data_IF_008006216185
#
_entry.id   IF_008006216185
#
_cell.length_a   1.000
_cell.length_b   1.000
_cell.length_c   1.000
_cell.angle_alpha   90.00
_cell.angle_beta   90.00
_cell.angle_gamma   90.00
#
_symmetry.space_group_name_H-M   'P 1'
#
loop_
_entity.id
_entity.type
_entity.pdbx_description
1 polymer ?
#
# COMPACT_ATOMS: atom_id res chain seq x y z
N UNK A 1 -7.30 38.34 49.73
CA UNK A 1 -7.17 37.30 51.00
C UNK A 1 -8.13 36.07 50.39
N UNK A 2 -8.05 34.77 50.20
CA UNK A 2 -9.02 33.63 50.16
C UNK A 2 -9.52 33.13 48.94
N UNK A 3 -9.41 32.64 47.97
CA UNK A 3 -9.61 31.10 47.52
C UNK A 3 -10.99 30.59 47.76
N UNK A 4 -11.28 29.57 47.27
CA UNK A 4 -11.17 28.65 46.19
C UNK A 4 -12.05 28.10 45.89
N UNK A 5 -12.34 27.24 44.90
CA UNK A 5 -12.91 26.02 44.39
C UNK A 5 -14.40 25.86 44.86
N UNK A 6 -15.38 25.26 44.06
CA UNK A 6 -15.52 23.94 43.47
C UNK A 6 -16.52 23.82 42.67
N UNK A 7 -16.25 23.71 41.32
CA UNK A 7 -16.79 22.74 40.39
C UNK A 7 -16.51 21.40 40.50
N UNK A 8 -17.42 20.51 40.57
CA UNK A 8 -17.32 19.47 40.99
C UNK A 8 -18.48 18.50 40.29
N UNK A 9 -18.49 17.94 39.18
CA UNK A 9 -18.77 16.46 39.15
C UNK A 9 -20.43 16.72 38.39
N UNK A 10 -20.75 15.93 37.66
CA UNK A 10 -20.95 15.39 36.47
C UNK A 10 -21.76 15.44 35.09
N UNK A 11 -21.14 15.55 34.12
CA UNK A 11 -20.76 14.88 33.07
C UNK A 11 -21.24 14.67 31.65
N UNK A 12 -20.34 15.68 30.72
CA UNK A 12 -20.29 15.79 29.27
C UNK A 12 -20.56 15.69 28.91
N UNK A 13 -21.58 16.38 27.70
CA UNK A 13 -21.65 16.84 25.86
C UNK A 13 -20.73 16.81 25.36
N UNK A 14 -19.19 16.63 25.50
CA UNK A 14 -18.60 16.66 24.25
C UNK A 14 -19.35 16.29 23.25
N UNK A 15 -19.65 16.88 22.26
CA UNK A 15 -20.27 16.81 21.01
C UNK A 15 -18.93 16.16 19.89
N UNK A 16 -17.64 15.14 20.35
CA UNK A 16 -17.14 14.90 19.62
C UNK A 16 -17.33 14.82 17.91
N UNK A 17 -17.26 15.78 17.68
CA UNK A 17 -17.33 15.67 15.74
C UNK A 17 -16.11 14.40 15.29
N UNK A 18 -16.60 13.22 15.71
CA UNK A 18 -16.03 12.21 14.77
C UNK A 18 -16.01 12.60 13.43
N UNK A 19 -15.17 13.24 12.91
CA UNK A 19 -15.26 13.10 10.90
C UNK A 19 -14.55 11.67 11.26
N UNK A 20 -15.50 10.92 10.53
CA UNK A 20 -14.93 9.81 9.57
C UNK A 20 -14.29 10.20 8.40
N UNK A 21 -13.03 10.13 8.92
CA UNK A 21 -12.26 10.09 7.75
C UNK A 21 -11.99 8.95 7.17
N UNK A 22 -12.92 8.46 6.00
CA UNK A 22 -12.88 7.80 5.11
C UNK A 22 -11.87 7.45 5.13
N UNK A 23 -10.61 6.52 4.71
CA UNK A 23 -9.28 6.62 4.55
C UNK A 23 -9.33 6.68 2.85
N UNK A 24 -8.68 7.62 2.68
CA UNK A 24 -7.57 7.24 1.46
C UNK A 24 -8.69 6.80 0.16
N UNK A 25 -9.98 6.71 0.11
CA UNK A 25 -10.91 6.02 -0.87
C UNK A 25 -10.41 7.02 -2.29
N UNK A 26 -10.18 8.10 -2.24
CA UNK A 26 -9.75 9.12 -3.38
C UNK A 26 -9.14 8.84 -4.16
N UNK A 27 -7.26 7.58 -3.76
CA UNK A 27 -6.43 7.83 -4.34
C UNK A 27 -6.29 6.63 -5.03
N UNK A 28 -7.11 5.35 -5.33
CA UNK A 28 -7.01 4.56 -6.70
C UNK A 28 -7.42 4.43 -8.05
N UNK A 29 -7.17 6.06 -8.35
CA UNK A 29 -7.34 6.20 -10.00
C UNK A 29 -6.07 4.41 -10.83
N UNK A 30 -5.62 4.12 -10.36
CA UNK A 30 -4.52 3.09 -10.79
C UNK A 30 -5.45 1.99 -11.46
N UNK A 31 -6.74 1.73 -10.44
CA UNK A 31 -6.97 0.56 -10.56
C UNK A 31 -8.54 0.43 -10.23
N UNK A 32 -9.65 -0.02 -11.03
CA UNK A 32 -11.03 -0.15 -10.92
C UNK A 32 -11.24 -0.87 -9.28
N UNK A 33 -10.79 -1.76 -8.92
CA UNK A 33 -11.12 -2.79 -7.38
C UNK A 33 -9.30 -3.04 -7.13
N UNK A 34 -9.20 -3.33 -5.86
CA UNK A 34 -8.00 -3.58 -5.19
C UNK A 34 -7.42 -5.39 -6.11
N UNK A 35 -6.50 -4.72 -6.38
CA UNK A 35 -5.96 -5.75 -7.35
C UNK A 35 -5.03 -7.38 -6.62
N UNK A 36 -4.87 -8.16 -6.56
CA UNK A 36 -4.22 -9.01 -6.16
C UNK A 36 -2.99 -9.93 -6.88
N UNK A 37 -1.86 -9.45 -6.92
CA UNK A 37 -0.81 -9.56 -7.78
C UNK A 37 0.47 -10.42 -8.22
N UNK A 38 0.36 -10.69 -6.44
CA UNK A 38 0.95 -11.60 -5.54
C UNK A 38 1.02 -11.99 -5.16
N UNK A 39 -0.72 -12.66 -4.63
CA UNK A 39 -1.27 -13.78 -3.75
C UNK A 39 -1.32 -15.12 -4.82
N UNK A 40 -0.29 -16.31 -4.23
CA UNK A 40 -0.30 -17.38 -5.02
C UNK A 40 -1.27 -18.21 -3.72
N UNK A 41 -2.23 -19.48 -3.98
CA UNK A 41 -2.66 -20.27 -3.11
C UNK A 41 -2.06 -21.48 -3.01
N UNK A 42 -1.26 -22.22 -1.83
CA UNK A 42 -0.21 -23.62 -1.89
C UNK A 42 -0.89 -24.44 -1.31
N UNK A 43 -1.98 -25.67 -1.61
CA UNK A 43 -2.79 -25.95 -0.37
C UNK A 43 -3.53 -25.12 0.36
N UNK A 44 -3.68 -24.92 1.21
CA UNK A 44 -4.77 -24.43 1.83
C UNK A 44 -3.96 -23.06 2.50
N UNK A 45 -2.46 -22.52 2.07
CA UNK A 45 -1.92 -21.34 2.53
C UNK A 45 -1.81 -20.52 1.09
N UNK A 46 -1.99 -19.46 1.90
CA UNK A 46 -2.37 -17.88 0.69
C UNK A 46 -0.86 -17.18 0.93
N UNK A 47 -0.21 -17.50 0.21
CA UNK A 47 1.34 -16.74 0.01
C UNK A 47 0.79 -15.80 -0.56
N UNK A 48 1.89 -14.66 -0.10
CA UNK A 48 2.33 -13.38 -0.56
C UNK A 48 3.63 -13.12 -1.14
N UNK A 49 4.10 -12.89 -2.03
CA UNK A 49 5.24 -13.15 -2.44
C UNK A 49 5.63 -13.56 -4.01
N UNK A 50 7.12 -14.34 -3.84
CA UNK A 50 7.40 -14.31 -5.24
C UNK A 50 6.54 -15.67 -6.40
N UNK A 51 6.06 -15.05 -7.53
CA UNK A 51 5.33 -15.61 -8.33
C UNK A 51 6.74 -16.48 -9.37
N UNK A 52 6.61 -17.75 -9.30
CA UNK A 52 7.69 -18.46 -10.43
C UNK A 52 7.36 -18.27 -11.51
N UNK A 53 6.20 -18.15 -11.99
CA UNK A 53 5.53 -18.40 -13.35
C UNK A 53 5.34 -16.62 -13.82
N UNK A 54 5.63 -15.77 -13.16
CA UNK A 54 5.81 -14.05 -13.70
C UNK A 54 6.70 -13.48 -13.24
N UNK A 55 8.14 -13.55 -14.58
CA UNK A 55 9.44 -12.93 -14.28
C UNK A 55 9.21 -11.66 -14.17
N UNK A 56 8.14 -10.53 -14.99
CA UNK A 56 8.56 -9.21 -15.12
C UNK A 56 7.72 -9.25 -13.61
N UNK A 57 8.22 -8.08 -12.96
CA UNK A 57 7.98 -7.61 -11.93
C UNK A 57 8.23 -5.65 -11.47
N UNK A 58 7.14 -5.15 -11.06
CA UNK A 58 7.30 -4.25 -11.09
C UNK A 58 7.23 -3.15 -9.70
N UNK A 59 8.31 -3.02 -9.27
CA UNK A 59 8.87 -2.42 -8.13
C UNK A 59 9.19 -0.71 -8.18
N UNK A 60 8.56 -0.02 -6.77
CA UNK A 60 9.16 0.67 -6.78
C UNK A 60 10.52 1.18 -5.26
N UNK A 61 10.91 2.09 -5.99
CA UNK A 61 12.57 2.28 -5.24
C UNK A 61 12.54 3.38 -3.90
N UNK A 62 11.41 2.64 -3.42
CA UNK A 62 11.03 3.38 -1.77
C UNK A 62 11.03 1.66 -0.96
N UNK A 63 12.05 2.34 -0.11
CA UNK A 63 11.77 1.71 1.66
C UNK A 63 10.58 1.63 2.95
N UNK A 64 9.99 3.19 2.50
CA UNK A 64 9.44 3.90 3.34
C UNK A 64 7.67 3.40 3.23
N UNK A 65 7.45 2.88 5.27
CA UNK A 65 6.09 2.07 5.24
C UNK A 65 4.91 3.01 4.60
N UNK A 66 5.21 4.22 5.02
CA UNK A 66 3.91 5.62 4.52
C UNK A 66 3.56 4.77 3.19
N UNK A 67 5.10 5.01 2.61
CA UNK A 67 4.43 4.74 0.72
C UNK A 67 4.17 3.30 0.50
N UNK A 68 4.27 2.23 0.89
CA UNK A 68 4.44 0.54 0.83
C UNK A 68 2.56 0.95 1.58
N UNK A 69 1.89 1.25 2.70
CA UNK A 69 0.71 1.88 3.11
C UNK A 69 -0.54 2.75 2.05
N UNK A 70 0.46 3.57 1.50
CA UNK A 70 -0.13 4.16 0.66
C UNK A 70 -0.75 3.09 -0.99
N UNK A 71 0.44 2.75 -0.78
CA UNK A 71 0.32 1.68 -2.39
C UNK A 71 -0.81 0.47 -1.82
N UNK A 72 -0.51 0.20 -0.36
CA UNK A 72 -1.81 -0.84 -0.39
C UNK A 72 -2.94 -0.43 -0.14
N UNK A 73 -3.07 0.61 -0.07
CA UNK A 73 -4.55 1.30 -0.64
C UNK A 73 -5.48 0.65 -1.77
N UNK A 74 -4.27 0.16 -2.84
CA UNK A 74 -4.44 -0.28 -4.05
C UNK A 74 -4.23 -1.33 -4.97
N UNK A 75 -3.08 -2.04 -4.05
CA UNK A 75 -2.35 -2.86 -4.28
C UNK A 75 -2.13 -4.16 -3.23
N UNK A 76 -3.44 -4.49 -2.71
CA UNK A 76 -3.86 -5.26 -1.41
C UNK A 76 -2.47 -6.09 -0.96
N UNK A 77 -1.79 -6.72 -1.89
CA UNK A 77 -0.34 -8.09 -2.13
C UNK A 77 1.05 -7.24 -2.30
N UNK A 78 0.69 -5.91 -2.48
CA UNK A 78 2.19 -5.26 -2.27
C UNK A 78 2.97 -5.26 -0.68
N UNK A 79 4.04 -5.52 -1.15
CA UNK A 79 4.93 -5.84 -0.06
C UNK A 79 6.26 -4.98 -0.33
N UNK A 80 7.03 -4.60 1.74
CA UNK A 80 8.39 -4.22 1.28
C UNK A 80 9.17 -5.13 1.14
N UNK A 81 10.08 -5.55 0.64
CA UNK A 81 11.31 -6.25 0.44
C UNK A 81 12.88 -5.79 0.15
N UNK A 82 13.90 -6.40 0.42
CA UNK A 82 15.35 -5.86 0.52
C UNK A 82 15.69 -7.05 -0.45
N UNK A 83 17.09 -5.89 -0.68
CA UNK A 83 17.81 -6.94 -1.83
C UNK A 83 19.43 -6.44 -1.56
N UNK A 84 20.56 -6.61 -1.86
CA UNK A 84 21.59 -5.81 -1.94
C UNK A 84 22.12 -4.69 -1.85
N UNK A 85 21.02 -4.19 -3.01
CA UNK A 85 20.65 -2.58 -3.49
C UNK A 85 20.14 -1.71 -2.60
N UNK A 86 19.26 -2.47 -1.81
CA UNK A 86 18.26 -1.82 -0.63
C UNK A 86 17.03 -2.12 -0.87
N UNK A 87 16.37 -1.72 -0.26
CA UNK A 87 14.41 -1.95 0.52
C UNK A 87 13.63 -1.10 -1.02
N UNK A 88 12.97 -2.02 -1.39
CA UNK A 88 12.00 -1.41 -2.53
C UNK A 88 10.68 -2.11 -2.16
N UNK A 89 9.42 -1.72 -2.92
CA UNK A 89 8.11 -2.29 -2.54
C UNK A 89 8.12 -3.09 -3.63
N UNK A 90 7.68 -4.28 -3.31
CA UNK A 90 7.47 -4.93 -4.70
C UNK A 90 5.74 -4.96 -4.92
N UNK A 91 5.48 -4.51 -6.10
CA UNK A 91 4.03 -4.30 -6.48
C UNK A 91 3.17 -5.12 -7.07
N UNK A 92 3.94 -5.58 -8.29
CA UNK A 92 3.29 -6.51 -8.82
C UNK A 92 4.36 -7.53 -10.17
N UNK A 93 3.26 -9.14 -10.35
CA UNK A 93 4.07 -9.78 -11.18
C UNK A 93 3.40 -10.10 -12.09
N UNK A 94 3.80 -10.18 -13.19
CA UNK A 94 3.40 -10.35 -14.37
C UNK A 94 4.14 -11.21 -15.26
N UNK A 95 3.57 -12.60 -16.46
CA UNK A 95 3.61 -13.20 -17.10
C UNK A 95 4.12 -12.63 -18.69
N UNK A 96 3.97 -11.21 -19.05
CA UNK A 96 4.10 -10.60 -20.10
C UNK A 96 4.88 -9.53 -19.67
N UNK A 97 5.68 -8.84 -20.20
CA UNK A 97 6.31 -7.64 -19.84
C UNK A 97 5.44 -6.37 -20.31
N UNK A 98 4.61 -6.70 -21.12
CA UNK A 98 3.69 -5.07 -21.90
C UNK A 98 2.75 -4.90 -20.21
N UNK A 99 2.20 -5.98 -19.73
CA UNK A 99 1.14 -5.77 -18.72
C UNK A 99 2.19 -4.63 -17.11
N UNK A 100 3.06 -5.24 -17.04
CA UNK A 100 4.05 -4.96 -16.00
C UNK A 100 4.60 -3.61 -16.66
N UNK A 101 4.56 -3.15 -17.58
CA UNK A 101 4.74 -1.62 -18.44
C UNK A 101 3.87 -0.94 -17.86
N UNK A 102 2.78 -1.44 -18.72
CA UNK A 102 1.19 -0.89 -18.76
C UNK A 102 0.88 -0.06 -17.09
N UNK A 103 1.71 -1.16 -15.80
CA UNK A 103 1.36 -0.80 -14.34
C UNK A 103 2.58 0.29 -14.17
N UNK A 104 3.65 0.31 -14.48
CA UNK A 104 4.68 0.75 -15.08
C UNK A 104 4.14 2.53 -15.10
N UNK A 105 4.07 2.46 -16.45
CA UNK A 105 3.47 4.09 -16.99
C UNK A 105 2.12 4.88 -15.53
N UNK A 106 1.56 3.93 -15.60
CA UNK A 106 0.44 4.49 -14.51
C UNK A 106 1.21 4.91 -13.28
N UNK A 107 1.44 3.66 -12.51
CA UNK A 107 2.86 4.57 -11.71
C UNK A 107 3.50 5.26 -11.47
N UNK A 108 4.57 5.74 -12.69
CA UNK A 108 5.24 6.79 -12.75
C UNK A 108 4.54 7.84 -12.78
N UNK A 109 3.27 8.16 -13.62
CA UNK A 109 2.44 9.47 -13.81
C UNK A 109 2.20 9.91 -12.67
N UNK A 110 1.55 8.78 -11.18
CA UNK A 110 1.43 9.21 -10.23
C UNK A 110 2.26 9.76 -9.10
N UNK A 111 3.95 9.47 -9.82
CA UNK A 111 4.79 10.44 -8.75
C UNK A 111 5.83 8.74 -8.56
N UNK A 112 5.53 7.94 -8.09
CA UNK A 112 6.60 6.79 -7.98
C UNK A 112 7.30 6.96 -8.83
N UNK A 113 8.88 6.51 -8.15
CA UNK A 113 10.40 5.85 -8.78
C UNK A 113 9.83 4.38 -9.06
N UNK A 114 9.27 4.07 -9.92
CA UNK A 114 8.92 2.69 -10.12
C UNK A 114 9.79 2.11 -11.62
N UNK A 115 10.27 1.05 -11.44
CA UNK A 115 10.71 0.22 -12.53
C UNK A 115 10.05 -1.50 -12.80
N UNK A 116 10.38 -1.35 -13.76
CA UNK A 116 10.26 -2.91 -14.44
C UNK A 116 11.88 -3.89 -14.26
N UNK A 117 11.81 -4.58 -13.76
CA UNK A 117 12.58 -5.90 -13.64
C UNK A 117 12.40 -7.35 -14.06
N UNK A 118 13.35 -8.06 -14.67
CA UNK A 118 12.99 -9.42 -15.20
C UNK A 118 13.49 -9.93 -14.18
N UNK A 119 13.16 -11.32 -13.68
CA UNK A 119 14.05 -12.13 -12.66
C UNK A 119 12.94 -13.57 -12.91
N UNK A 120 13.89 -14.46 -13.17
CA UNK A 120 13.50 -15.84 -13.55
C UNK A 120 13.80 -16.70 -12.67
#
# INVERSE_FOLDING_TARGET
MVWNLLCKWSGICAIAWVVLSLPAQAACRLFSEPQRFNTQVVGDVIVIGYQPNRPYRVVVQDGSAATLARLRGCVLDAYLTRSPAGSYIHIASFSQRQDAETIRRILRRDGYPVRVIYRR
#
